data_IF_139129605459
#
_entry.id   IF_139129605459
#
_cell.length_a   1.000
_cell.length_b   1.000
_cell.length_c   1.000
_cell.angle_alpha   90.00
_cell.angle_beta   90.00
_cell.angle_gamma   90.00
#
_symmetry.space_group_name_H-M   'P 1'
#
loop_
_entity.id
_entity.type
_entity.pdbx_description
1 polymer ?
#
# COMPACT_ATOMS: atom_id res chain seq x y z
N UNK A 1 -38.62 -25.61 4.52
CA UNK A 1 -37.02 -25.05 5.35
C UNK A 1 -36.83 -24.01 4.76
N UNK A 2 -36.92 -22.92 5.25
CA UNK A 2 -36.25 -21.49 4.87
C UNK A 2 -34.97 -21.86 4.64
N UNK A 3 -34.72 -21.71 3.40
CA UNK A 3 -33.00 -21.21 2.88
C UNK A 3 -32.26 -20.08 3.23
N UNK A 4 -32.16 -20.44 4.49
CA UNK A 4 -31.19 -19.79 5.41
C UNK A 4 -29.64 -19.70 5.03
N UNK A 5 -29.11 -18.86 4.36
CA UNK A 5 -27.66 -19.44 4.20
C UNK A 5 -27.12 -19.29 5.27
N UNK A 6 -25.65 -20.25 5.45
CA UNK A 6 -24.98 -19.75 6.94
C UNK A 6 -24.00 -18.16 6.75
N UNK A 7 -23.48 -17.92 5.65
CA UNK A 7 -22.79 -16.97 5.03
C UNK A 7 -23.18 -15.83 3.98
N UNK A 8 -23.45 -14.36 3.70
CA UNK A 8 -23.73 -14.06 3.24
C UNK A 8 -22.36 -12.78 2.85
N UNK A 9 -21.56 -12.53 1.64
CA UNK A 9 -20.35 -12.13 1.76
C UNK A 9 -20.90 -10.82 0.42
N UNK A 10 -20.69 -9.85 0.89
CA UNK A 10 -20.82 -8.31 0.11
C UNK A 10 -19.10 -8.00 -0.46
N UNK A 11 -18.96 -8.18 -1.77
CA UNK A 11 -17.79 -7.81 -2.41
C UNK A 11 -16.85 -8.81 -2.77
N UNK A 12 -16.57 -9.07 -3.89
CA UNK A 12 -15.59 -10.21 -4.42
C UNK A 12 -14.15 -9.76 -4.41
N UNK A 13 -13.49 -8.90 -4.18
CA UNK A 13 -12.54 -7.98 -3.79
C UNK A 13 -12.07 -8.97 -3.02
N UNK A 14 -10.13 -8.32 -2.48
CA UNK A 14 -9.39 -9.51 -1.74
C UNK A 14 -9.76 -10.09 -0.34
N UNK A 15 -10.64 -9.19 0.53
CA UNK A 15 -10.91 -9.58 1.73
C UNK A 15 -11.97 -10.69 1.11
N UNK A 16 -13.11 -10.40 0.97
CA UNK A 16 -14.40 -11.03 0.46
C UNK A 16 -13.69 -12.43 -0.42
N UNK A 17 -12.95 -12.63 -1.28
CA UNK A 17 -12.32 -13.77 -1.64
C UNK A 17 -11.38 -14.87 -0.41
N UNK A 18 -10.76 -13.84 0.17
CA UNK A 18 -9.76 -14.56 1.54
C UNK A 18 -11.06 -14.74 2.68
N UNK A 19 -12.11 -14.01 2.80
CA UNK A 19 -13.36 -15.12 3.53
C UNK A 19 -14.07 -16.33 3.16
N UNK A 20 -14.79 -15.87 1.83
CA UNK A 20 -14.69 -17.13 0.85
C UNK A 20 -14.25 -18.37 1.17
N UNK A 21 -12.93 -18.79 0.90
CA UNK A 21 -11.76 -19.31 1.23
C UNK A 21 -12.32 -20.54 2.43
N UNK A 22 -12.09 -19.50 3.55
CA UNK A 22 -12.56 -19.89 4.92
C UNK A 22 -13.63 -20.47 5.51
N UNK A 23 -14.46 -19.78 4.75
CA UNK A 23 -16.33 -20.14 4.78
C UNK A 23 -16.42 -21.59 3.91
N UNK A 24 -16.04 -21.74 2.94
CA UNK A 24 -16.26 -22.91 2.34
C UNK A 24 -15.15 -24.14 2.36
N UNK A 25 -14.34 -24.06 3.76
CA UNK A 25 -13.73 -25.05 4.35
C UNK A 25 -14.60 -25.99 5.13
N UNK A 26 -16.24 -24.95 5.62
CA UNK A 26 -16.83 -25.36 6.39
C UNK A 26 -18.03 -25.85 6.26
N UNK A 27 -19.31 -24.80 5.06
CA UNK A 27 -20.28 -24.40 4.20
C UNK A 27 -20.26 -24.36 3.21
N UNK A 28 -21.15 -25.05 1.95
CA UNK A 28 -21.66 -24.79 0.85
C UNK A 28 -22.82 -23.89 1.02
N UNK A 29 -23.39 -23.54 2.02
CA UNK A 29 -24.65 -22.28 2.14
C UNK A 29 -24.14 -21.40 2.36
N UNK A 30 -22.77 -20.62 1.63
CA UNK A 30 -22.47 -19.12 1.11
C UNK A 30 -22.87 -18.50 0.16
N UNK A 31 -23.31 -17.49 -0.14
CA UNK A 31 -23.31 -16.13 -0.94
C UNK A 31 -22.23 -15.65 -1.10
N UNK A 32 -21.96 -14.96 -2.38
CA UNK A 32 -21.03 -14.25 -2.57
C UNK A 32 -21.87 -12.77 -3.47
N UNK A 33 -21.76 -11.86 -3.01
CA UNK A 33 -22.90 -10.23 -4.01
C UNK A 33 -21.37 -10.14 -4.45
N UNK A 34 -21.65 -9.26 -5.64
CA UNK A 34 -20.53 -8.22 -6.23
C UNK A 34 -21.24 -7.31 -7.38
N UNK A 35 -21.29 -5.95 -6.91
CA UNK A 35 -21.55 -4.82 -7.59
C UNK A 35 -20.48 -4.38 -8.53
N UNK A 36 -20.76 -4.47 -10.06
CA UNK A 36 -19.56 -3.88 -11.03
C UNK A 36 -18.72 -4.85 -10.99
N UNK A 37 -17.95 -4.55 -11.53
CA UNK A 37 -16.36 -5.86 -12.52
C UNK A 37 -16.20 -6.91 -11.66
N UNK A 38 -15.97 -8.27 -11.80
CA UNK A 38 -15.30 -9.32 -11.19
C UNK A 38 -13.92 -8.84 -11.24
N UNK A 39 -13.23 -9.56 -10.45
CA UNK A 39 -11.39 -9.35 -10.18
C UNK A 39 -11.15 -8.67 -9.09
N UNK A 40 -10.21 -8.48 -8.46
CA UNK A 40 -10.00 -7.35 -6.91
C UNK A 40 -9.70 -6.11 -7.40
N UNK A 41 -9.90 -5.29 -6.91
CA UNK A 41 -9.06 -3.81 -7.28
C UNK A 41 -7.65 -3.98 -7.55
N UNK A 42 -6.96 -4.67 -6.62
CA UNK A 42 -5.02 -5.24 -6.68
C UNK A 42 -5.31 -5.08 -8.10
N UNK A 43 -5.85 -6.56 -8.60
CA UNK A 43 -5.52 -7.06 -10.12
C UNK A 43 -5.92 -5.89 -10.79
N UNK A 44 -6.99 -5.16 -11.00
CA UNK A 44 -8.11 -4.61 -12.20
C UNK A 44 -7.28 -3.33 -12.12
N UNK A 45 -7.17 -2.13 -11.09
CA UNK A 45 -6.82 -1.15 -11.16
C UNK A 45 -5.96 -0.27 -10.13
N UNK A 46 -5.47 -1.33 -9.22
CA UNK A 46 -4.13 -1.16 -8.19
C UNK A 46 -2.99 -1.58 -8.36
N UNK A 47 -2.42 -2.17 -7.89
CA UNK A 47 -0.99 -3.06 -7.68
C UNK A 47 -0.55 -3.38 -8.64
N UNK A 48 -1.34 -4.31 -9.75
CA UNK A 48 -0.56 -5.16 -10.69
C UNK A 48 -0.25 -3.95 -11.61
N UNK A 49 -1.20 -3.59 -12.25
CA UNK A 49 -1.24 -2.44 -13.53
C UNK A 49 -0.56 -1.27 -12.61
N UNK A 50 -0.50 -0.64 -11.89
CA UNK A 50 0.63 0.12 -11.29
C UNK A 50 1.99 -0.31 -11.12
N UNK A 51 2.20 -1.66 -11.24
CA UNK A 51 3.95 -1.79 -10.95
C UNK A 51 4.67 -2.59 -12.20
N UNK A 52 3.24 -3.10 -13.15
CA UNK A 52 3.77 -2.76 -14.76
C UNK A 52 3.99 -1.52 -15.90
N UNK A 53 3.43 -0.60 -14.94
CA UNK A 53 3.92 0.92 -15.39
C UNK A 53 5.26 1.26 -14.79
N UNK A 54 5.27 1.28 -13.68
CA UNK A 54 6.71 1.69 -13.12
C UNK A 54 7.83 0.84 -13.48
N UNK A 55 8.07 -0.62 -13.91
CA UNK A 55 8.84 -1.56 -14.17
C UNK A 55 8.81 -0.70 -15.59
N UNK A 56 8.25 -0.71 -16.28
CA UNK A 56 8.61 0.43 -17.92
C UNK A 56 9.40 1.48 -17.75
N UNK A 57 8.55 2.45 -16.59
CA UNK A 57 9.35 3.78 -16.25
C UNK A 57 10.93 3.31 -15.78
N UNK A 58 11.10 2.21 -15.04
CA UNK A 58 12.39 1.96 -14.50
C UNK A 58 13.30 1.65 -15.35
N UNK A 59 12.69 1.02 -16.07
CA UNK A 59 13.35 -0.14 -16.96
C UNK A 59 14.19 1.52 -18.28
N UNK A 60 13.39 2.34 -18.46
CA UNK A 60 13.59 3.47 -19.68
C UNK A 60 14.19 4.32 -18.39
N UNK A 61 14.36 4.58 -17.58
CA UNK A 61 15.03 5.31 -16.40
C UNK A 61 16.35 5.00 -17.07
N UNK A 62 16.77 3.82 -16.53
CA UNK A 62 17.83 3.22 -15.80
C UNK A 62 18.78 3.95 -17.27
N UNK A 63 18.50 4.10 -18.18
CA UNK A 63 19.50 4.88 -19.49
C UNK A 63 20.35 6.13 -19.28
N UNK A 64 20.01 6.51 -17.93
CA UNK A 64 20.77 7.81 -17.30
C UNK A 64 21.73 7.19 -16.82
N UNK A 65 22.12 5.48 -16.21
CA UNK A 65 23.47 5.17 -15.82
C UNK A 65 24.08 4.51 -16.58
N UNK A 66 23.85 4.80 -18.14
CA UNK A 66 24.58 3.81 -19.10
C UNK A 66 25.91 4.35 -19.40
N UNK A 67 26.11 5.46 -18.88
CA UNK A 67 27.48 6.35 -19.48
C UNK A 67 28.71 5.85 -18.42
N UNK A 68 27.64 5.77 -16.95
CA UNK A 68 28.59 5.37 -16.02
C UNK A 68 29.33 4.10 -16.23
N UNK A 69 28.35 2.85 -17.00
CA UNK A 69 29.01 1.43 -17.43
C UNK A 69 29.83 1.72 -18.62
N UNK A 70 29.99 3.13 -19.26
CA UNK A 70 30.92 2.79 -20.54
C UNK A 70 29.50 2.54 -21.53
N UNK A 71 28.10 2.23 -21.30
CA UNK A 71 27.01 2.14 -22.74
C UNK A 71 26.81 3.22 -23.75
N UNK A 72 27.00 2.96 -24.78
CA UNK A 72 26.74 4.36 -25.69
C UNK A 72 25.44 4.50 -26.22
N UNK A 73 24.54 5.46 -26.38
CA UNK A 73 23.41 5.69 -27.44
C UNK A 73 22.20 6.00 -26.70
N UNK A 74 22.30 5.66 -25.55
CA UNK A 74 20.92 6.02 -24.60
C UNK A 74 19.98 7.27 -24.87
N UNK A 75 20.76 7.91 -26.00
CA UNK A 75 20.15 9.59 -26.19
C UNK A 75 18.98 9.16 -27.46
N UNK A 76 19.10 8.34 -27.86
CA UNK A 76 18.64 7.92 -29.02
C UNK A 76 17.68 6.72 -28.47
N UNK A 77 17.29 6.71 -27.58
CA UNK A 77 15.68 5.74 -27.03
C UNK A 77 14.67 6.45 -26.92
N UNK A 78 13.82 6.33 -27.24
CA UNK A 78 12.51 6.75 -26.87
C UNK A 78 11.62 5.75 -26.22
N UNK A 79 10.48 6.13 -25.71
CA UNK A 79 9.01 5.58 -25.48
C UNK A 79 7.85 5.74 -26.29
N UNK A 80 7.27 4.56 -26.52
CA UNK A 80 6.26 4.21 -27.07
C UNK A 80 5.15 4.14 -25.96
N UNK A 81 4.65 5.11 -25.27
CA UNK A 81 3.73 5.51 -24.16
C UNK A 81 2.46 4.61 -24.81
N UNK A 82 1.63 4.68 -25.42
CA UNK A 82 0.82 4.35 -26.21
C UNK A 82 1.12 2.48 -25.63
N UNK A 83 1.96 1.82 -26.42
CA UNK A 83 2.31 0.52 -26.41
C UNK A 83 2.48 0.14 -25.04
N UNK A 84 3.14 0.62 -23.54
CA UNK A 84 3.56 0.95 -22.34
C UNK A 84 2.14 0.35 -22.24
N UNK A 85 1.18 1.52 -22.38
CA UNK A 85 -0.31 1.71 -21.74
C UNK A 85 -1.03 0.06 -22.26
N UNK A 86 -0.77 -0.29 -23.48
CA UNK A 86 -1.02 -1.53 -23.95
C UNK A 86 -0.79 -2.74 -23.12
N UNK A 87 0.88 -2.31 -22.81
CA UNK A 87 1.01 -3.60 -22.32
C UNK A 87 0.51 -4.22 -20.62
N UNK A 88 0.47 -3.16 -20.17
CA UNK A 88 0.31 -2.56 -18.81
C UNK A 88 -1.81 -3.49 -18.93
N UNK A 89 -2.59 -2.72 -19.73
CA UNK A 89 -3.80 -3.42 -19.59
C UNK A 89 -3.69 -4.79 -20.01
N UNK A 90 -3.26 -5.33 -21.05
CA UNK A 90 -3.53 -6.48 -21.81
C UNK A 90 -2.27 -8.03 -20.31
N UNK A 91 -1.30 -7.18 -19.76
CA UNK A 91 -0.81 -8.16 -18.23
C UNK A 91 -2.23 -7.98 -17.13
N UNK A 92 -2.57 -7.02 -16.92
CA UNK A 92 -3.78 -6.68 -16.18
C UNK A 92 -5.08 -7.80 -16.58
N UNK A 93 -5.23 -7.73 -17.66
CA UNK A 93 -6.58 -8.94 -18.11
C UNK A 93 -6.02 -9.86 -18.13
N UNK A 94 -4.90 -10.82 -18.40
CA UNK A 94 -4.19 -11.92 -17.77
C UNK A 94 -4.49 -12.40 -16.34
N UNK A 95 -3.98 -11.11 -15.62
CA UNK A 95 -3.94 -10.97 -13.62
C UNK A 95 -5.27 -11.51 -13.36
N UNK A 96 -6.46 -10.50 -13.80
CA UNK A 96 -7.90 -10.15 -13.59
C UNK A 96 -7.87 -12.08 -13.50
N UNK A 97 -8.36 -12.24 -15.31
CA UNK A 97 -8.71 -13.80 -15.48
C UNK A 97 -8.14 -14.94 -14.68
N UNK A 98 -6.96 -14.58 -14.42
CA UNK A 98 -6.44 -15.75 -13.67
C UNK A 98 -6.67 -15.88 -11.87
N UNK A 99 -7.07 -14.48 -11.56
CA UNK A 99 -7.63 -14.50 -10.45
C UNK A 99 -9.14 -14.45 -10.40
N UNK A 100 -9.37 -14.55 -11.10
CA UNK A 100 -11.32 -15.13 -11.49
C UNK A 100 -11.10 -16.83 -11.52
N UNK A 101 -10.32 -17.06 -12.00
CA UNK A 101 -10.33 -18.37 -12.55
C UNK A 101 -10.17 -19.49 -10.98
N UNK A 102 -8.46 -18.54 -10.01
CA UNK A 102 -8.27 -19.15 -8.69
C UNK A 102 -9.09 -18.96 -7.59
N UNK A 103 -10.25 -17.99 -7.77
CA UNK A 103 -11.71 -17.82 -7.03
C UNK A 103 -12.28 -18.82 -6.80
N UNK A 104 -12.60 -19.86 -7.93
CA UNK A 104 -13.36 -20.71 -8.34
C UNK A 104 -14.80 -20.19 -7.68
N UNK A 105 -15.13 -19.08 -7.75
CA UNK A 105 -16.75 -18.81 -7.18
C UNK A 105 -17.84 -19.74 -7.77
N UNK A 106 -17.89 -20.16 -9.34
CA UNK A 106 -19.27 -20.41 -9.71
C UNK A 106 -20.34 -19.67 -9.43
N UNK A 107 -21.55 -20.93 -9.29
CA UNK A 107 -22.86 -20.51 -8.36
C UNK A 107 -23.04 -19.72 -7.70
N UNK A 108 -21.48 -19.57 -6.38
CA UNK A 108 -22.20 -19.01 -4.97
C UNK A 108 -21.76 -17.57 -5.28
N UNK A 109 -21.53 -17.17 -6.22
CA UNK A 109 -21.90 -16.04 -6.94
C UNK A 109 -23.18 -15.05 -7.75
N UNK A 110 -23.52 -13.84 -7.27
CA UNK A 110 -24.18 -13.26 -7.79
C UNK A 110 -23.73 -11.59 -8.17
N UNK A 111 -23.99 -11.22 -9.26
CA UNK A 111 -24.18 -9.88 -9.59
C UNK A 111 -24.99 -9.02 -8.73
N UNK A 112 -25.29 -7.98 -8.29
CA UNK A 112 -26.56 -6.61 -7.76
C UNK A 112 -25.54 -6.12 -6.84
N UNK A 113 -26.31 -5.20 -7.06
CA UNK A 113 -26.61 -4.38 -5.80
C UNK A 113 -27.14 -4.81 -3.78
N UNK A 114 -26.31 -4.94 -3.33
CA UNK A 114 -26.72 -5.26 -1.81
C UNK A 114 -26.69 -4.37 -1.37
N UNK A 115 -27.64 -4.21 -0.11
CA UNK A 115 -28.29 -3.72 1.19
C UNK A 115 -28.90 -4.45 1.90
N UNK A 116 -27.92 -4.01 3.35
CA UNK A 116 -28.27 -4.69 4.47
C UNK A 116 -29.72 -4.08 5.14
N UNK A 117 -30.70 -5.03 5.70
CA UNK A 117 -31.76 -5.07 6.10
C UNK A 117 -31.66 -5.38 8.09
N UNK A 118 -30.77 -4.93 8.43
CA UNK A 118 -30.50 -6.11 9.79
C UNK A 118 -29.47 -7.00 9.57
N UNK A 119 -29.20 -7.20 11.02
CA UNK A 119 -27.81 -8.22 10.99
C UNK A 119 -28.26 -9.69 10.80
N UNK A 120 -29.30 -10.03 9.94
CA UNK A 120 -29.14 -11.54 9.33
C UNK A 120 -30.07 -11.47 8.20
N UNK A 121 -30.19 -10.10 7.46
CA UNK A 121 -31.03 -9.87 6.29
C UNK A 121 -29.85 -9.08 5.30
N UNK A 122 -30.32 -9.88 4.05
CA UNK A 122 -29.93 -8.54 2.80
C UNK A 122 -30.97 -8.80 1.75
N UNK A 123 -30.91 -7.56 1.29
CA UNK A 123 -31.43 -7.14 0.42
C UNK A 123 -30.58 -7.43 -1.38
N UNK A 124 -30.58 -8.10 -2.32
CA UNK A 124 -29.75 -7.65 -3.52
C UNK A 124 -30.68 -7.33 -4.32
N UNK A 125 -31.02 -6.14 -5.09
CA UNK A 125 -32.27 -6.03 -6.70
C UNK A 125 -33.35 -6.46 -5.98
N UNK A 126 -33.36 -6.16 -4.87
CA UNK A 126 -35.16 -6.14 -4.60
C UNK A 126 -35.67 -8.11 -4.36
N UNK A 127 -34.55 -8.63 -4.09
CA UNK A 127 -34.57 -10.68 -3.36
C UNK A 127 -33.80 -10.30 -2.13
N UNK A 128 -34.79 -10.45 -1.08
CA UNK A 128 -34.18 -10.86 -0.12
C UNK A 128 -33.83 -12.42 0.80
N UNK A 129 -32.72 -12.07 1.20
CA UNK A 129 -31.94 -13.36 1.81
C UNK A 129 -31.50 -13.53 3.37
N UNK A 130 -32.20 -14.38 3.93
CA UNK A 130 -31.65 -14.67 5.41
C UNK A 130 -30.67 -15.03 5.59
N UNK A 131 -29.62 -15.28 6.52
CA UNK A 131 -28.29 -15.57 6.10
C UNK A 131 -27.90 -15.63 8.27
N UNK A 132 -26.68 -16.29 8.87
CA UNK A 132 -26.62 -16.89 10.14
C UNK A 132 -25.91 -15.33 10.20
N UNK A 133 -24.79 -15.22 9.11
CA UNK A 133 -23.70 -14.21 9.55
C UNK A 133 -23.53 -13.22 8.01
N UNK A 134 -22.85 -12.10 7.89
CA UNK A 134 -22.88 -11.43 6.80
C UNK A 134 -21.45 -10.68 7.21
N UNK A 135 -20.67 -10.57 5.78
CA UNK A 135 -18.97 -10.03 5.89
C UNK A 135 -19.43 -9.06 4.86
N UNK A 136 -19.14 -7.85 5.26
CA UNK A 136 -19.05 -6.41 4.52
C UNK A 136 -17.46 -6.48 3.75
N UNK A 137 -17.42 -6.86 2.47
CA UNK A 137 -16.13 -6.66 1.86
C UNK A 137 -16.23 -5.60 1.27
N UNK A 138 -16.37 -4.75 0.83
CA UNK A 138 -16.93 -3.93 -0.21
C UNK A 138 -16.12 -3.11 -0.86
N UNK A 139 -14.49 -3.16 -0.30
CA UNK A 139 -13.75 -2.40 -0.63
C UNK A 139 -13.64 -0.50 0.04
N UNK A 140 -12.62 -0.21 -1.44
CA UNK A 140 -13.24 1.67 -1.15
C UNK A 140 -12.76 1.62 -2.85
N UNK A 141 -13.14 3.26 -2.79
CA UNK A 141 -12.82 4.11 -3.87
C UNK A 141 -12.07 5.65 -3.93
N UNK A 142 -11.56 5.47 -4.85
CA UNK A 142 -10.81 7.16 -4.99
C UNK A 142 -11.79 8.06 -4.66
N UNK A 143 -11.16 9.27 -3.51
CA UNK A 143 -11.35 10.42 -3.40
C UNK A 143 -11.46 11.08 -4.56
N UNK A 144 -12.44 12.21 -5.00
CA UNK A 144 -12.44 13.46 -5.89
C UNK A 144 -13.64 14.26 -5.50
N UNK A 145 -12.83 15.32 -5.90
CA UNK A 145 -13.56 16.40 -4.83
C UNK A 145 -14.89 17.12 -6.34
N UNK A 146 -15.97 17.25 -5.46
CA UNK A 146 -17.48 17.17 -6.14
C UNK A 146 -16.88 18.07 -7.90
N UNK A 147 -16.29 19.37 -6.93
CA UNK A 147 -16.24 20.51 -8.10
C UNK A 147 -15.10 19.81 -9.54
N UNK A 148 -14.29 18.78 -9.13
CA UNK A 148 -13.32 18.80 -10.26
C UNK A 148 -14.41 17.20 -11.26
N UNK A 149 -15.21 16.75 -10.95
CA UNK A 149 -15.87 16.40 -11.92
C UNK A 149 -16.54 16.96 -13.16
N UNK A 150 -16.76 18.07 -12.84
CA UNK A 150 -17.15 18.87 -13.85
C UNK A 150 -15.75 18.95 -15.39
N UNK A 151 -14.66 18.63 -15.11
CA UNK A 151 -13.47 18.18 -15.98
C UNK A 151 -13.64 17.19 -16.90
N UNK A 152 -14.27 16.09 -16.35
CA UNK A 152 -14.70 14.74 -17.13
C UNK A 152 -13.59 13.57 -17.37
N UNK A 153 -13.65 13.29 -18.24
CA UNK A 153 -12.28 12.39 -18.61
C UNK A 153 -11.07 12.83 -18.45
N UNK A 154 -10.91 14.23 -18.36
CA UNK A 154 -9.59 14.98 -17.91
C UNK A 154 -8.81 14.95 -16.10
N UNK A 155 -10.15 14.34 -15.36
CA UNK A 155 -10.01 13.62 -14.29
C UNK A 155 -9.51 12.58 -13.89
N UNK A 156 -8.37 11.73 -14.06
CA UNK A 156 -7.91 10.80 -13.74
C UNK A 156 -7.95 10.40 -12.46
N UNK A 157 -8.23 8.88 -12.57
CA UNK A 157 -8.03 8.20 -11.02
C UNK A 157 -7.25 7.00 -11.16
N UNK A 158 -7.16 5.83 -10.30
CA UNK A 158 -6.45 4.92 -10.53
C UNK A 158 -7.85 3.86 -10.66
N UNK A 159 -8.76 3.76 -10.90
CA UNK A 159 -9.85 3.59 -11.63
C UNK A 159 -9.71 3.53 -13.28
N UNK A 160 -9.33 5.01 -13.31
CA UNK A 160 -9.26 5.42 -15.05
C UNK A 160 -8.08 5.72 -15.79
N UNK A 161 -6.83 5.62 -15.23
CA UNK A 161 -5.47 5.64 -15.97
C UNK A 161 -5.01 4.70 -15.95
N UNK A 162 -5.11 3.52 -15.67
CA UNK A 162 -4.76 2.13 -16.54
C UNK A 162 -5.78 1.53 -17.87
N UNK A 163 -6.67 2.41 -17.84
CA UNK A 163 -7.83 2.11 -19.47
C UNK A 163 -7.37 3.15 -20.34
N UNK A 164 -6.72 4.22 -20.14
CA UNK A 164 -6.22 5.10 -21.22
C UNK A 164 -5.13 4.35 -22.41
N UNK A 165 -5.40 5.17 -23.34
CA UNK A 165 -4.73 4.39 -24.63
C UNK A 165 -3.86 5.33 -24.77
N UNK A 166 -3.69 6.40 -23.71
CA UNK A 166 -2.46 7.56 -24.46
C UNK A 166 -2.62 8.66 -23.71
N UNK A 167 -1.88 9.33 -22.99
CA UNK A 167 -2.22 10.25 -22.00
C UNK A 167 -1.57 11.51 -22.82
N UNK A 168 -1.90 12.43 -21.48
CA UNK A 168 -1.56 14.16 -22.40
C UNK A 168 -0.18 14.46 -21.93
N UNK A 169 0.58 14.88 -22.75
CA UNK A 169 1.55 15.35 -22.38
C UNK A 169 1.72 16.08 -21.26
N UNK A 170 1.28 16.71 -20.61
CA UNK A 170 1.09 17.36 -18.96
C UNK A 170 0.27 16.69 -18.22
N UNK A 171 1.05 16.56 -16.96
CA UNK A 171 0.13 15.90 -16.29
C UNK A 171 0.14 16.58 -14.97
N UNK A 172 -0.76 16.92 -13.94
CA UNK A 172 -0.54 17.08 -12.93
C UNK A 172 -0.93 15.92 -11.73
N UNK A 173 -0.03 15.73 -10.50
CA UNK A 173 -0.55 15.07 -9.68
C UNK A 173 -1.19 15.23 -8.63
N UNK A 174 -2.44 15.13 -7.87
CA UNK A 174 -2.64 15.54 -6.81
C UNK A 174 -3.02 14.64 -5.66
N UNK A 175 -1.96 14.77 -4.38
CA UNK A 175 -1.56 14.19 -3.53
C UNK A 175 -0.31 13.40 -4.12
N UNK A 176 0.56 13.81 -2.60
CA UNK A 176 1.61 12.73 -2.86
C UNK A 176 1.97 11.60 -1.65
N UNK A 177 0.79 10.70 -1.14
CA UNK A 177 0.19 9.81 -0.74
C UNK A 177 1.41 8.26 -1.58
N UNK A 178 1.10 7.37 -1.28
CA UNK A 178 1.55 5.97 -1.77
C UNK A 178 1.76 6.03 -3.18
N UNK A 179 0.73 5.95 -3.42
CA UNK A 179 0.19 5.94 -4.84
C UNK A 179 0.27 7.38 -5.96
N UNK A 180 0.15 7.94 -5.43
CA UNK A 180 0.93 9.58 -6.19
C UNK A 180 2.14 9.55 -6.15
N UNK A 181 2.84 9.46 -5.26
CA UNK A 181 4.53 9.36 -5.36
C UNK A 181 4.73 8.26 -6.56
N UNK A 182 4.17 6.85 -6.61
CA UNK A 182 4.80 6.12 -7.39
C UNK A 182 4.15 6.49 -9.13
N UNK A 183 2.95 6.99 -8.97
CA UNK A 183 2.66 7.53 -10.29
C UNK A 183 3.11 8.89 -10.59
N UNK A 184 3.50 9.71 -10.45
CA UNK A 184 4.15 10.60 -10.66
C UNK A 184 5.39 10.47 -10.99
N UNK A 185 6.27 9.65 -10.23
CA UNK A 185 7.65 9.17 -10.76
C UNK A 185 7.64 8.50 -11.77
N UNK A 186 6.81 7.60 -12.25
CA UNK A 186 6.79 6.33 -12.97
C UNK A 186 6.16 7.72 -14.59
N UNK A 187 4.99 8.03 -14.27
CA UNK A 187 4.92 9.24 -15.57
C UNK A 187 5.80 9.79 -16.15
N UNK A 188 6.48 10.94 -15.14
CA UNK A 188 7.84 11.60 -15.53
C UNK A 188 8.85 10.62 -15.81
N UNK A 189 9.34 9.37 -15.60
CA UNK A 189 10.16 8.94 -16.71
C UNK A 189 9.96 7.89 -17.76
N UNK A 190 8.77 7.91 -18.11
CA UNK A 190 8.43 7.71 -19.54
C UNK A 190 8.01 8.80 -20.16
N UNK A 191 8.47 9.93 -20.00
CA UNK A 191 8.55 11.46 -20.36
C UNK A 191 7.33 11.92 -20.54
N UNK A 192 6.35 11.57 -19.38
CA UNK A 192 5.38 13.24 -19.19
C UNK A 192 5.45 14.51 -18.98
N UNK A 193 5.64 15.27 -18.40
CA UNK A 193 5.66 16.34 -18.36
C UNK A 193 4.95 16.64 -16.74
N UNK A 194 5.39 16.11 -15.83
CA UNK A 194 4.84 16.23 -14.09
C UNK A 194 4.73 17.44 -13.00
N UNK A 195 3.76 17.59 -12.79
CA UNK A 195 3.42 18.36 -11.99
C UNK A 195 2.84 18.19 -10.64
N UNK A 196 3.72 17.60 -9.67
CA UNK A 196 3.05 17.08 -8.45
C UNK A 196 2.84 18.25 -7.28
N UNK A 197 1.29 17.85 -6.47
CA UNK A 197 1.21 18.53 -5.30
C UNK A 197 0.61 17.79 -4.25
N UNK A 198 1.37 18.67 -3.22
CA UNK A 198 0.81 18.49 -1.73
C UNK A 198 0.53 19.37 -0.86
N UNK A 199 -0.63 18.82 -0.07
CA UNK A 199 -1.43 19.72 1.30
C UNK A 199 -0.27 19.43 2.33
N UNK A 200 0.55 18.15 2.35
CA UNK A 200 0.90 17.33 3.70
C UNK A 200 2.26 17.43 3.21
N UNK A 201 3.78 17.99 4.41
CA UNK A 201 4.89 17.60 4.01
C UNK A 201 5.32 16.40 3.94
N UNK A 202 4.55 15.32 4.60
CA UNK A 202 5.00 14.06 4.21
C UNK A 202 4.50 13.27 3.45
N UNK A 203 4.89 12.72 2.53
CA UNK A 203 4.87 11.98 1.10
C UNK A 203 5.05 10.46 1.60
N UNK A 204 4.51 9.59 0.84
CA UNK A 204 4.73 8.24 0.11
C UNK A 204 4.61 7.26 1.73
N UNK A 205 3.86 8.46 2.78
CA UNK A 205 3.17 7.64 4.25
C UNK A 205 4.71 7.62 5.37
N UNK A 206 5.62 8.04 4.93
CA UNK A 206 7.21 8.61 5.54
C UNK A 206 6.42 9.89 6.58
N UNK A 207 7.24 9.46 8.08
CA UNK A 207 6.79 10.57 8.92
C UNK A 207 8.38 11.25 9.12
N UNK A 208 9.71 10.06 9.30
CA UNK A 208 10.87 10.27 9.98
C UNK A 208 11.25 11.57 8.54
N UNK A 209 11.56 12.80 9.48
CA UNK A 209 12.00 14.17 8.99
C UNK A 209 13.21 13.63 7.92
N UNK A 210 14.28 12.89 8.49
CA UNK A 210 15.37 12.98 7.27
C UNK A 210 15.22 12.08 6.33
N UNK A 211 14.07 11.11 6.27
CA UNK A 211 13.68 9.79 5.01
C UNK A 211 13.04 10.50 4.41
N UNK A 212 11.85 11.33 4.93
CA UNK A 212 10.95 11.74 3.70
C UNK A 212 11.85 13.03 3.44
N UNK A 213 12.94 13.96 3.68
CA UNK A 213 13.60 14.94 3.03
C UNK A 213 14.54 14.19 1.97
N UNK A 214 15.02 13.25 2.13
CA UNK A 214 15.52 11.94 1.38
C UNK A 214 14.70 12.03 0.07
N UNK A 215 13.64 11.45 0.17
CA UNK A 215 12.36 11.05 -0.75
C UNK A 215 12.15 12.58 -1.52
N UNK A 216 11.94 13.15 -0.69
CA UNK A 216 12.12 14.42 -1.47
C UNK A 216 12.65 15.65 -2.50
N UNK A 217 13.68 15.03 -1.77
CA UNK A 217 15.08 15.64 -2.77
C UNK A 217 15.27 14.95 -4.10
N UNK A 218 14.95 13.39 -4.09
CA UNK A 218 14.86 12.85 -5.11
C UNK A 218 13.67 12.83 -6.03
N UNK A 219 12.58 13.06 -5.55
CA UNK A 219 11.45 13.23 -6.14
C UNK A 219 11.62 14.80 -6.78
N UNK A 220 12.38 15.74 -6.23
CA UNK A 220 12.05 17.21 -7.28
C UNK A 220 13.57 17.18 -8.31
N UNK A 221 14.39 16.12 -7.77
CA UNK A 221 15.23 16.24 -9.08
C UNK A 221 14.63 15.52 -10.72
N UNK A 222 13.63 14.92 -9.92
CA UNK A 222 12.76 14.40 -11.35
C UNK A 222 11.85 14.98 -11.77
N UNK A 223 10.91 15.44 -11.70
CA UNK A 223 9.84 16.62 -11.96
C UNK A 223 9.49 17.71 -10.99
N UNK A 224 8.39 18.42 -11.20
CA UNK A 224 8.06 19.64 -10.47
C UNK A 224 7.29 19.53 -9.28
N UNK A 225 7.63 19.74 -7.97
CA UNK A 225 6.97 19.32 -7.05
C UNK A 225 6.79 20.58 -6.16
N UNK A 226 5.69 20.43 -5.49
CA UNK A 226 4.73 21.66 -4.65
C UNK A 226 4.83 21.21 -3.66
N UNK A 227 4.73 21.80 -2.65
CA UNK A 227 4.62 21.08 -1.08
C UNK A 227 3.42 22.53 -0.65
N UNK A 228 2.12 22.86 -0.27
CA UNK A 228 1.43 24.07 -0.25
C UNK A 228 0.15 23.66 0.37
N UNK A 229 -0.79 24.36 0.11
CA UNK A 229 -2.36 24.45 0.14
C UNK A 229 -2.89 23.91 -0.79
N UNK A 230 -4.62 23.67 -0.53
CA UNK A 230 -5.08 22.64 -1.32
C UNK A 230 -5.12 23.30 -3.07
N UNK A 231 -5.07 22.23 -3.56
CA UNK A 231 -5.43 22.43 -5.08
C UNK A 231 -6.61 22.98 -5.71
N UNK A 232 -6.95 24.05 -6.40
CA UNK A 232 -7.89 24.51 -7.17
C UNK A 232 -7.53 24.48 -8.63
N UNK A 233 -8.86 23.60 -9.19
CA UNK A 233 -8.83 23.79 -10.87
C UNK A 233 -9.64 24.81 -11.07
N UNK A 234 -9.26 25.29 -12.53
CA UNK A 234 -9.79 25.94 -13.39
C UNK A 234 -9.80 25.69 -14.93
N UNK A 235 -10.71 25.69 -15.83
CA UNK A 235 -11.18 25.99 -17.67
C UNK A 235 -10.02 27.03 -17.96
N UNK A 236 -9.24 26.88 -18.82
CA UNK A 236 -8.08 27.94 -19.56
C UNK A 236 -8.04 27.65 -20.74
N UNK A 237 -7.95 28.49 -21.51
CA UNK A 237 -7.43 28.14 -22.91
C UNK A 237 -5.70 27.20 -22.72
N UNK A 238 -6.22 25.98 -23.64
CA UNK A 238 -5.13 25.19 -23.75
C UNK A 238 -4.65 23.84 -22.27
N UNK A 239 -5.65 23.66 -21.37
CA UNK A 239 -5.95 23.03 -20.49
C UNK A 239 -6.53 23.42 -18.99
N UNK A 240 -6.07 22.45 -17.97
CA UNK A 240 -6.43 22.72 -16.94
C UNK A 240 -5.58 23.47 -16.18
N UNK A 241 -5.88 24.71 -15.76
CA UNK A 241 -5.17 25.70 -14.71
C UNK A 241 -5.05 24.87 -13.31
N UNK A 242 -3.77 24.26 -12.84
CA UNK A 242 -4.06 23.79 -11.49
C UNK A 242 -2.96 24.34 -10.52
N UNK A 243 -3.81 24.74 -9.31
CA UNK A 243 -2.78 26.44 -8.40
C UNK A 243 -2.91 25.58 -7.04
N UNK A 244 -2.37 25.67 -5.97
CA UNK A 244 -1.85 25.88 -4.67
C UNK A 244 -2.16 27.20 -3.93
N UNK A 245 -1.95 28.16 -4.81
CA UNK A 245 -2.09 29.60 -4.21
C UNK A 245 -0.62 29.94 -4.49
N UNK A 246 0.53 29.09 -4.70
CA UNK A 246 2.04 29.73 -4.41
C UNK A 246 2.40 29.40 -5.71
N UNK A 247 2.34 28.49 -6.31
CA UNK A 247 2.60 28.21 -8.03
C UNK A 247 0.86 27.91 -8.60
N UNK A 248 1.40 27.96 -10.38
CA UNK A 248 0.37 27.38 -10.87
C UNK A 248 0.65 27.35 -12.38
N UNK A 249 0.30 25.99 -12.83
CA UNK A 249 0.83 25.10 -13.99
C UNK A 249 -0.59 24.89 -14.54
N UNK A 250 -0.33 25.08 -15.97
CA UNK A 250 -1.45 24.31 -17.16
C UNK A 250 -1.24 23.21 -17.69
N UNK A 251 -2.38 22.04 -17.32
CA UNK A 251 -1.86 20.99 -17.81
C UNK A 251 -2.78 20.00 -18.28
N UNK A 252 -2.79 18.97 -19.53
CA UNK A 252 -3.70 18.54 -20.19
C UNK A 252 -4.84 17.63 -18.85
N UNK A 253 -4.50 17.05 -18.56
CA UNK A 253 -4.76 16.45 -17.30
C UNK A 253 -4.53 16.30 -15.92
N UNK A 254 -5.62 15.74 -15.05
CA UNK A 254 -5.24 15.85 -13.32
C UNK A 254 -5.43 14.29 -13.24
N UNK A 255 -4.54 13.81 -12.37
CA UNK A 255 -4.54 12.48 -11.51
C UNK A 255 -4.61 12.99 -10.48
N UNK A 256 -5.91 12.73 -9.48
CA UNK A 256 -6.56 12.60 -8.31
C UNK A 256 -6.07 11.68 -7.64
N UNK A 257 -4.92 11.41 -6.55
CA UNK A 257 -3.94 10.51 -5.85
C UNK A 257 -4.52 11.22 -4.22
N UNK A 258 -5.72 11.17 -4.10
CA UNK A 258 -5.74 12.20 -2.55
C UNK A 258 -6.43 11.09 -1.73
N UNK A 259 -6.46 10.07 -1.77
CA UNK A 259 -6.66 8.77 -0.90
C UNK A 259 -8.11 8.31 -1.37
N UNK A 260 -8.44 7.45 -0.33
CA UNK A 260 -9.57 6.57 -0.66
C UNK A 260 -10.37 6.67 -0.10
N UNK A 261 -11.72 6.10 -0.02
CA UNK A 261 -13.00 6.14 1.23
C UNK A 261 -13.78 4.95 1.27
N UNK A 262 -14.06 4.04 2.14
CA UNK A 262 -14.85 3.09 1.81
C UNK A 262 -16.16 2.78 1.47
N UNK A 263 -16.54 2.00 0.64
CA UNK A 263 -17.36 2.20 0.10
C UNK A 263 -18.75 1.18 0.56
N UNK A 264 -19.33 2.02 1.81
CA UNK A 264 -20.19 1.94 2.79
C UNK A 264 -21.21 3.02 2.89
N UNK A 265 -21.34 3.61 1.56
CA UNK A 265 -22.72 4.39 1.82
C UNK A 265 -24.13 3.57 0.79
N UNK A 266 -24.92 3.87 1.37
CA UNK A 266 -26.34 3.38 0.49
C UNK A 266 -26.05 1.85 1.01
N UNK A 267 -25.49 1.33 2.09
CA UNK A 267 -25.67 -0.37 2.49
C UNK A 267 -26.31 -0.58 3.05
N UNK A 268 -26.83 -0.04 4.00
CA UNK A 268 -27.97 0.57 4.88
C UNK A 268 -27.27 -0.22 6.24
N UNK A 269 -25.99 -0.06 6.48
CA UNK A 269 -25.60 0.22 7.78
C UNK A 269 -26.70 0.42 9.14
N UNK A 270 -26.74 1.35 9.10
CA UNK A 270 -28.33 2.17 9.83
C UNK A 270 -29.40 1.60 10.53
N UNK A 271 -29.24 -0.14 9.70
CA UNK A 271 -30.24 -0.85 10.08
C UNK A 271 -29.90 -1.82 10.84
N UNK A 272 -28.77 -1.80 11.34
CA UNK A 272 -27.81 -2.84 12.56
C UNK A 272 -28.05 -2.04 14.05
N UNK A 273 -28.90 -0.84 13.87
CA UNK A 273 -29.12 -0.56 15.22
C UNK A 273 -27.85 0.05 16.18
N UNK A 274 -26.97 0.26 15.73
CA UNK A 274 -25.39 0.96 15.85
C UNK A 274 -25.68 2.16 15.83
N UNK A 275 -24.93 3.11 16.73
CA UNK A 275 -24.35 4.62 16.67
C UNK A 275 -23.30 4.38 15.41
N UNK A 276 -23.70 5.05 14.20
CA UNK A 276 -22.70 5.57 13.17
C UNK A 276 -21.77 6.68 13.59
N UNK A 277 -20.06 6.71 12.93
CA UNK A 277 -20.01 7.76 12.95
C UNK A 277 -19.86 9.31 12.39
N UNK A 278 -19.13 9.87 12.29
CA UNK A 278 -19.25 10.86 11.17
C UNK A 278 -19.34 10.85 9.73
N UNK A 279 -18.45 9.55 9.60
CA UNK A 279 -18.17 8.70 8.01
C UNK A 279 -19.21 7.78 7.74
N UNK A 280 -20.28 7.78 8.60
CA UNK A 280 -21.31 6.71 8.61
C UNK A 280 -20.65 5.06 9.04
N UNK A 281 -19.81 5.04 9.86
CA UNK A 281 -19.08 3.91 10.03
C UNK A 281 -19.30 3.49 11.44
N UNK A 282 -20.19 2.38 11.37
CA UNK A 282 -20.71 1.30 12.95
C UNK A 282 -18.98 1.19 13.67
N UNK A 283 -18.98 0.76 14.88
CA UNK A 283 -17.86 0.40 15.65
C UNK A 283 -17.68 -1.21 15.32
N UNK A 284 -15.81 -1.26 14.81
CA UNK A 284 -15.37 -2.34 14.50
C UNK A 284 -14.25 -2.88 15.33
N UNK A 285 -14.40 -4.26 15.74
CA UNK A 285 -13.33 -4.43 16.62
C UNK A 285 -11.74 -5.19 15.87
N UNK A 286 -10.80 -4.22 15.81
CA UNK A 286 -9.55 -4.61 15.20
C UNK A 286 -9.37 -6.02 15.36
N UNK A 287 -9.27 -6.21 16.43
CA UNK A 287 -9.00 -7.83 16.51
C UNK A 287 -9.39 -9.06 16.11
N UNK A 288 -10.74 -8.98 15.38
CA UNK A 288 -12.02 -9.80 15.56
C UNK A 288 -13.22 -9.08 13.95
N UNK A 289 -12.51 -7.95 13.90
CA UNK A 289 -13.70 -7.53 12.48
C UNK A 289 -15.11 -7.47 12.15
N UNK A 290 -15.65 -7.70 13.62
CA UNK A 290 -16.57 -7.57 14.20
C UNK A 290 -17.23 -6.42 14.58
N UNK A 291 -18.63 -6.31 13.83
CA UNK A 291 -19.40 -4.71 13.91
C UNK A 291 -20.17 -5.19 15.31
N UNK A 292 -19.54 -4.33 16.24
CA UNK A 292 -20.32 -4.28 17.78
C UNK A 292 -19.91 -5.99 18.17
N UNK A 293 -21.28 -6.23 19.19
CA UNK A 293 -21.23 -7.62 19.57
C UNK A 293 -22.51 -8.33 18.50
N UNK A 294 -23.03 -7.89 17.19
CA UNK A 294 -23.29 -9.00 16.14
C UNK A 294 -22.92 -9.89 15.21
N UNK A 295 -23.80 -10.54 14.49
CA UNK A 295 -22.91 -11.31 13.67
C UNK A 295 -22.38 -10.95 12.23
N UNK A 296 -22.56 -9.45 12.09
CA UNK A 296 -21.75 -8.90 10.81
C UNK A 296 -20.28 -8.11 11.53
N UNK A 297 -19.29 -8.93 10.14
CA UNK A 297 -17.75 -8.60 10.00
C UNK A 297 -17.43 -7.80 8.52
N UNK A 298 -16.79 -6.77 9.22
CA UNK A 298 -16.20 -5.76 8.23
C UNK A 298 -14.68 -6.21 7.87
N UNK A 299 -14.56 -6.21 6.47
CA UNK A 299 -12.86 -6.69 5.79
C UNK A 299 -12.79 -6.47 5.19
N UNK A 300 -11.31 -5.75 5.07
CA UNK A 300 -9.91 -4.78 4.23
C UNK A 300 -10.76 -3.33 4.37
N UNK A 301 -10.63 -2.72 3.16
CA UNK A 301 -10.82 -1.43 2.98
C UNK A 301 -11.74 -0.95 3.35
N UNK A 302 -13.23 -2.08 3.59
CA UNK A 302 -14.34 -1.29 3.92
C UNK A 302 -14.08 -0.96 5.50
N UNK A 303 -13.29 -1.34 6.31
CA UNK A 303 -13.61 -0.87 7.62
C UNK A 303 -12.76 0.41 7.59
N UNK A 304 -11.67 0.87 7.04
CA UNK A 304 -11.03 1.94 6.93
C UNK A 304 -9.27 1.65 8.02
N UNK A 305 -9.03 0.44 8.30
CA UNK A 305 -7.93 0.52 8.94
C UNK A 305 -7.00 0.74 8.71
N UNK A 306 -6.46 -0.34 7.74
CA UNK A 306 -5.19 -0.34 6.68
C UNK A 306 -5.14 -0.70 4.91
N UNK A 307 -5.72 0.02 4.12
CA UNK A 307 -6.06 -0.21 2.89
C UNK A 307 -5.15 -1.00 1.89
N UNK A 308 -4.43 -1.99 2.21
CA UNK A 308 -3.49 -2.54 1.83
C UNK A 308 -3.74 -4.23 1.62
N UNK A 309 -3.48 -4.72 1.04
CA UNK A 309 -4.02 -6.36 -0.17
C UNK A 309 -3.73 -7.21 0.89
N UNK A 310 -2.44 -7.33 1.68
CA UNK A 310 -2.67 -8.18 2.60
C UNK A 310 -2.87 -8.17 3.79
N UNK A 311 -3.20 -7.04 4.35
CA UNK A 311 -3.98 -6.67 6.22
C UNK A 311 -5.56 -6.78 5.55
N UNK A 312 -6.26 -6.47 4.24
CA UNK A 312 -7.49 -6.94 3.88
C UNK A 312 -7.57 -8.48 3.61
N UNK A 313 -6.50 -9.49 3.14
CA UNK A 313 -6.75 -10.55 3.14
C UNK A 313 -6.50 -11.27 4.50
N UNK A 314 -6.11 -10.88 5.70
CA UNK A 314 -6.08 -11.40 6.76
C UNK A 314 -7.28 -10.76 7.49
N UNK A 315 -7.86 -9.81 7.58
CA UNK A 315 -9.29 -9.34 7.71
C UNK A 315 -10.05 -10.31 7.10
N UNK A 316 -10.59 -10.52 5.98
CA UNK A 316 -11.31 -11.57 5.15
C UNK A 316 -10.66 -13.09 5.65
N UNK A 317 -9.78 -13.56 6.14
CA UNK A 317 -9.39 -14.73 6.95
C UNK A 317 -10.41 -14.50 8.19
N UNK A 318 -10.03 -13.74 9.13
CA UNK A 318 -10.84 -13.42 10.24
C UNK A 318 -12.64 -13.36 10.30
N UNK A 319 -12.59 -12.61 9.41
CA UNK A 319 -14.31 -12.57 9.16
C UNK A 319 -14.79 -14.48 8.71
N UNK A 320 -14.18 -14.75 7.86
CA UNK A 320 -14.53 -15.56 7.63
C UNK A 320 -14.40 -16.76 8.68
N UNK A 321 -13.47 -16.84 9.20
CA UNK A 321 -13.11 -17.75 10.79
C UNK A 321 -14.59 -17.57 11.54
N UNK A 322 -14.69 -15.90 11.91
CA UNK A 322 -15.63 -15.51 12.89
C UNK A 322 -16.70 -15.72 13.05
N UNK A 323 -17.14 -15.45 11.39
CA UNK A 323 -18.59 -15.95 10.68
C UNK A 323 -19.11 -17.25 11.34
N UNK A 324 -18.42 -18.18 11.08
CA UNK A 324 -19.16 -19.37 11.56
C UNK A 324 -18.95 -20.26 12.77
N UNK A 325 -17.81 -19.18 13.79
CA UNK A 325 -16.96 -19.79 15.24
C UNK A 325 -18.54 -19.58 16.15
N UNK A 326 -18.99 -20.62 16.99
CA UNK A 326 -19.78 -20.14 18.07
C UNK A 326 -19.08 -19.19 19.34
N UNK A 327 -18.25 -19.10 19.17
CA UNK A 327 -17.61 -17.45 19.86
C UNK A 327 -16.55 -17.36 18.66
N UNK A 328 -16.79 -15.57 18.93
CA UNK A 328 -15.70 -14.78 18.19
C UNK A 328 -14.51 -14.71 18.98
N UNK A 329 -13.35 -15.09 18.40
CA UNK A 329 -12.20 -14.84 18.31
C UNK A 329 -11.23 -13.51 17.90
N UNK A 330 -10.38 -13.00 18.83
CA UNK A 330 -9.66 -11.95 18.40
C UNK A 330 -8.22 -12.47 17.87
N UNK A 331 -7.71 -12.21 16.78
CA UNK A 331 -6.49 -12.69 16.48
C UNK A 331 -5.38 -11.10 16.98
N UNK A 332 -4.19 -11.70 16.82
CA UNK A 332 -2.75 -11.04 16.68
C UNK A 332 -2.41 -10.63 15.14
N UNK A 333 -2.69 -9.35 14.96
CA UNK A 333 -2.30 -8.79 13.52
C UNK A 333 -0.75 -8.77 13.64
N UNK A 334 -0.58 -8.90 12.39
CA UNK A 334 1.06 -8.85 11.98
C UNK A 334 1.50 -7.65 12.11
N UNK A 335 3.03 -7.42 12.20
CA UNK A 335 3.85 -6.06 12.31
C UNK A 335 3.14 -5.64 10.71
N UNK A 336 2.79 -4.05 11.33
CA UNK A 336 2.27 -3.37 9.69
C UNK A 336 3.85 -2.70 8.86
N UNK A 337 3.16 -3.43 7.77
CA UNK A 337 4.26 -3.07 6.44
C UNK A 337 3.53 -2.79 5.78
N UNK A 338 4.28 -1.33 5.01
CA UNK A 338 3.79 -0.29 3.75
C UNK A 338 4.96 -0.43 3.05
N UNK A 339 4.72 -0.41 1.34
CA UNK A 339 6.08 -0.46 0.95
C UNK A 339 5.29 0.93 -0.42
N UNK A 340 6.22 1.62 -0.57
CA UNK A 340 5.83 2.41 -1.75
C UNK A 340 6.69 2.18 -2.95
N UNK A 341 6.58 1.73 -3.99
CA UNK A 341 7.59 1.34 -5.10
C UNK A 341 7.83 2.70 -6.18
N UNK A 342 8.53 3.41 -5.68
CA UNK A 342 9.01 4.66 -6.14
C UNK A 342 10.86 3.76 -5.87
N UNK A 343 11.56 4.48 -6.85
CA UNK A 343 13.11 4.39 -6.55
C UNK A 343 13.63 5.17 -6.12
N UNK A 344 14.59 5.51 -5.16
CA UNK A 344 14.26 4.27 -4.30
C UNK A 344 13.53 3.79 -3.67
N UNK A 345 12.84 2.81 -3.12
CA UNK A 345 11.53 2.10 -2.47
C UNK A 345 11.41 2.82 -1.20
N UNK A 346 10.41 3.44 -0.91
CA UNK A 346 10.23 3.81 0.32
C UNK A 346 9.18 3.27 1.01
N UNK A 347 9.46 2.81 2.68
CA UNK A 347 9.18 1.75 2.94
C UNK A 347 8.77 2.06 4.89
N UNK A 348 7.57 1.91 5.54
CA UNK A 348 7.48 1.74 7.12
C UNK A 348 7.43 0.51 7.34
N UNK A 349 7.86 0.08 8.58
CA UNK A 349 7.31 -1.29 8.86
C UNK A 349 7.33 -0.89 10.80
N UNK A 350 6.63 -1.93 11.19
CA UNK A 350 6.27 -1.28 12.76
C UNK A 350 5.69 -0.22 13.14
N UNK A 351 6.35 0.56 13.87
CA UNK A 351 5.88 1.81 14.26
C UNK A 351 6.94 2.82 13.64
N UNK A 352 5.96 3.78 13.32
CA UNK A 352 6.38 5.00 12.51
C UNK A 352 7.13 5.87 13.75
N UNK A 353 7.93 6.74 12.95
CA UNK A 353 8.90 7.79 13.88
C UNK A 353 7.51 9.01 14.88
N UNK A 354 6.70 9.36 14.04
CA UNK A 354 6.05 10.12 14.77
C UNK A 354 4.76 8.94 15.55
N UNK A 355 4.86 8.13 15.85
CA UNK A 355 4.47 7.25 16.53
C UNK A 355 5.28 6.80 18.15
N UNK A 356 6.41 7.27 18.21
CA UNK A 356 7.21 6.86 19.05
C UNK A 356 7.27 8.09 20.12
N UNK A 357 7.63 7.39 21.38
CA UNK A 357 7.50 8.73 22.14
C UNK A 357 8.78 8.93 22.47
N UNK A 358 9.02 10.25 23.13
CA UNK A 358 10.77 10.93 23.30
C UNK A 358 10.98 10.32 24.63
N UNK A 359 12.30 9.89 24.02
CA UNK A 359 13.33 9.16 25.24
C UNK A 359 12.79 7.96 25.15
N UNK A 360 12.04 7.15 24.47
CA UNK A 360 11.62 5.63 24.32
C UNK A 360 12.77 4.63 23.32
N UNK A 361 12.92 5.32 22.76
CA UNK A 361 13.62 4.82 21.35
C UNK A 361 15.21 4.75 21.18
N UNK A 362 16.27 4.63 20.59
CA UNK A 362 17.19 4.57 20.16
C UNK A 362 17.17 4.75 18.44
N UNK A 363 18.14 5.80 17.51
CA UNK A 363 17.64 5.52 16.35
C UNK A 363 18.85 5.09 15.53
N UNK A 364 18.91 4.34 14.93
CA UNK A 364 20.62 3.84 13.86
C UNK A 364 20.29 4.30 12.68
N UNK A 365 20.71 4.58 12.16
CA UNK A 365 20.34 5.28 10.73
C UNK A 365 21.91 4.97 9.87
N UNK A 366 21.08 4.72 8.41
CA UNK A 366 22.26 4.92 6.88
C UNK A 366 21.95 5.77 6.16
N UNK A 367 22.80 6.42 5.50
CA UNK A 367 23.14 7.07 4.28
C UNK A 367 23.48 6.38 3.06
N UNK A 368 22.62 5.72 1.73
CA UNK A 368 22.93 4.93 1.36
C UNK A 368 24.08 5.54 0.09
N UNK A 369 24.00 7.09 -0.12
CA UNK A 369 24.60 7.45 -1.11
C UNK A 369 26.76 6.96 -0.74
N UNK A 370 26.96 6.16 0.53
CA UNK A 370 28.47 5.42 0.46
C UNK A 370 28.38 4.06 0.62
N UNK A 371 27.04 3.20 0.37
CA UNK A 371 27.01 1.84 0.42
C UNK A 371 27.34 0.93 -1.01
N UNK A 372 28.20 0.41 -0.59
CA UNK A 372 29.46 -0.24 -1.52
C UNK A 372 28.85 -0.67 -2.96
N UNK A 373 27.79 -1.47 -2.68
CA UNK A 373 26.96 -2.65 -3.56
C UNK A 373 25.85 -1.50 -4.29
N UNK A 374 25.55 -0.54 -3.84
CA UNK A 374 24.74 0.71 -3.95
C UNK A 374 25.35 1.75 -4.99
N UNK A 375 26.64 2.49 -4.69
CA UNK A 375 27.62 2.62 -5.45
C UNK A 375 27.65 2.04 -7.27
N UNK A 376 28.09 0.62 -6.79
CA UNK A 376 28.79 -0.10 -8.05
C UNK A 376 27.05 0.01 -8.92
N UNK A 377 26.07 -0.48 -8.44
CA UNK A 377 24.86 0.26 -9.30
C UNK A 377 24.34 0.92 -9.73
N UNK A 378 25.18 1.82 -9.60
CA UNK A 378 24.24 3.22 -9.76
C UNK A 378 23.04 3.77 -9.14
N UNK A 379 23.05 3.04 -7.96
CA UNK A 379 21.59 3.50 -7.26
C UNK A 379 21.86 4.02 -5.52
N UNK A 380 23.12 4.80 -5.75
CA UNK A 380 23.49 5.01 -3.52
C UNK A 380 23.23 6.31 -3.70
N UNK A 381 21.32 6.28 -3.36
CA UNK A 381 20.81 7.32 -2.96
C UNK A 381 19.78 6.93 -2.16
N UNK A 382 19.21 7.40 -0.54
CA UNK A 382 18.27 7.11 0.23
C UNK A 382 18.93 7.31 1.13
N UNK A 383 18.17 6.85 2.42
CA UNK A 383 18.22 6.72 3.47
C UNK A 383 17.29 5.89 4.29
N UNK A 384 17.57 5.09 5.55
CA UNK A 384 17.34 4.54 6.60
C UNK A 384 17.59 5.08 8.19
N UNK A 385 16.11 5.01 8.83
CA UNK A 385 16.10 4.81 9.72
C UNK A 385 15.11 3.75 10.73
N UNK A 386 16.25 2.93 11.50
CA UNK A 386 16.20 1.87 12.48
C UNK A 386 15.48 2.51 13.82
N UNK A 387 14.23 2.42 14.35
CA UNK A 387 14.39 2.37 15.71
C UNK A 387 13.82 1.63 16.51
N UNK A 388 14.68 1.36 17.91
CA UNK A 388 14.94 0.30 18.81
C UNK A 388 14.55 0.65 20.39
N UNK A 389 14.11 0.25 21.11
CA UNK A 389 13.86 0.17 22.41
C UNK A 389 14.88 0.60 23.16
N UNK A 390 15.06 1.47 23.90
CA UNK A 390 16.34 1.65 24.69
C UNK A 390 16.54 1.13 25.35
N UNK A 391 15.81 0.61 26.28
CA UNK A 391 16.39 -0.66 27.63
C UNK A 391 16.94 -1.53 27.05
N UNK A 392 16.18 -2.25 26.14
CA UNK A 392 16.03 -4.24 25.76
C UNK A 392 16.72 -4.23 23.84
N UNK A 393 16.76 -3.05 23.36
CA UNK A 393 17.16 -3.22 21.90
C UNK A 393 16.56 -3.68 21.12
N UNK A 394 15.16 -4.19 21.78
CA UNK A 394 14.01 -4.69 21.10
C UNK A 394 13.48 -3.87 19.92
N UNK A 395 13.36 -4.50 18.17
CA UNK A 395 13.00 -3.57 17.31
C UNK A 395 11.60 -3.20 17.68
N UNK A 396 11.33 -1.68 17.04
CA UNK A 396 10.13 -1.14 17.20
C UNK A 396 9.42 -0.79 15.96
N UNK A 397 10.84 -0.25 15.24
CA UNK A 397 10.10 0.00 13.84
C UNK A 397 11.28 0.66 12.69
N UNK A 398 11.16 1.19 11.47
CA UNK A 398 12.02 1.61 11.00
C UNK A 398 10.71 2.41 9.81
N UNK A 399 11.87 3.55 9.13
CA UNK A 399 10.98 3.90 7.82
C UNK A 399 12.73 4.28 6.67
N UNK A 400 11.97 4.10 5.64
CA UNK A 400 13.05 4.14 5.13
C UNK A 400 13.06 4.54 3.20
N UNK A 401 13.76 5.41 2.27
CA UNK A 401 13.68 5.16 1.04
C UNK A 401 15.17 5.00 0.48
N UNK A 402 14.97 3.83 0.56
CA UNK A 402 16.19 2.89 -0.21
C UNK A 402 16.22 2.09 -1.47
N UNK A 403 17.26 1.49 -1.94
CA UNK A 403 17.66 0.61 -2.85
C UNK A 403 17.31 -0.81 -2.23
N UNK A 404 16.00 -1.32 -3.48
CA UNK A 404 15.98 -2.55 -2.64
C UNK A 404 14.88 -2.71 -1.21
N UNK A 405 14.78 -1.40 -0.81
CA UNK A 405 14.05 -1.48 0.03
C UNK A 405 13.04 -2.47 1.08
N UNK A 406 12.16 -3.00 -0.83
CA UNK A 406 11.03 -3.89 -0.03
C UNK A 406 12.02 -5.10 0.48
N UNK A 407 12.93 -5.49 -0.42
CA UNK A 407 13.92 -6.57 0.38
C UNK A 407 13.74 -6.46 2.27
N UNK A 408 14.22 -5.43 2.10
CA UNK A 408 14.94 -4.58 3.62
C UNK A 408 14.10 -4.75 4.61
N UNK A 409 12.54 -4.05 4.11
CA UNK A 409 11.52 -3.85 4.83
C UNK A 409 10.81 -5.59 5.29
N UNK A 410 10.81 -6.19 4.36
CA UNK A 410 10.12 -7.84 4.81
C UNK A 410 10.99 -8.59 5.48
N UNK A 411 12.47 -8.26 5.72
CA UNK A 411 13.44 -8.44 6.65
C UNK A 411 13.20 -7.91 7.67
N UNK A 412 13.14 -7.10 8.15
CA UNK A 412 12.92 -6.20 9.52
C UNK A 412 11.33 -6.84 9.73
N UNK A 413 10.18 -7.05 9.11
CA UNK A 413 9.31 -7.29 9.28
C UNK A 413 9.28 -8.44 10.45
N UNK A 414 9.90 -9.53 9.49
CA UNK A 414 9.91 -11.00 10.08
C UNK A 414 10.94 -10.87 11.38
N UNK A 415 11.91 -10.00 11.59
CA UNK A 415 12.73 -9.56 12.90
C UNK A 415 11.66 -8.97 13.96
N UNK A 416 10.94 -8.00 13.52
CA UNK A 416 9.94 -7.28 14.78
C UNK A 416 8.69 -8.61 14.64
N UNK A 417 8.06 -9.23 14.13
CA UNK A 417 7.01 -10.12 14.72
C UNK A 417 7.81 -11.52 15.14
N UNK A 418 9.15 -11.56 15.28
CA UNK A 418 10.02 -12.59 15.96
C UNK A 418 10.10 -11.57 17.56
N UNK A 419 9.87 -10.52 17.70
CA UNK A 419 10.69 -9.75 18.77
C UNK A 419 11.72 -9.48 18.86
N UNK A 420 13.12 -10.04 18.24
CA UNK A 420 14.25 -9.88 18.04
C UNK A 420 14.55 -8.40 18.08
N UNK A 421 15.92 -8.09 18.57
CA UNK A 421 16.88 -7.06 19.08
C UNK A 421 17.38 -6.39 17.90
N UNK A 422 18.01 -5.37 18.09
CA UNK A 422 19.36 -4.85 16.90
C UNK A 422 20.57 -5.97 17.27
N UNK A 423 20.70 -6.51 18.74
CA UNK A 423 22.08 -7.82 18.79
C UNK A 423 21.48 -8.90 18.13
N UNK A 424 20.03 -9.50 18.13
CA UNK A 424 19.59 -10.59 17.43
C UNK A 424 20.39 -10.39 16.05
N UNK A 425 19.82 -9.43 15.70
CA UNK A 425 19.80 -8.95 14.04
C UNK A 425 21.45 -9.20 13.46
N UNK A 426 22.38 -8.44 14.70
CA UNK A 426 23.23 -8.37 14.41
C UNK A 426 24.47 -9.58 14.33
N UNK A 427 24.14 -10.45 14.56
CA UNK A 427 24.22 -12.27 14.56
C UNK A 427 24.11 -12.88 13.10
N UNK A 428 22.87 -12.12 12.21
CA UNK A 428 22.87 -12.17 11.10
C UNK A 428 23.99 -12.54 10.10
N UNK A 429 24.14 -13.60 9.38
CA UNK A 429 25.45 -13.60 8.26
C UNK A 429 24.87 -12.08 7.34
N UNK A 430 25.97 -11.52 7.33
CA UNK A 430 25.70 -10.32 5.81
C UNK A 430 26.66 -10.71 5.06
N UNK A 431 25.85 -11.36 3.45
CA UNK A 431 26.77 -11.77 2.60
C UNK A 431 27.55 -10.56 2.08
N UNK A 432 28.74 -10.52 1.42
CA UNK A 432 29.03 -9.19 0.60
C UNK A 432 29.58 -9.37 -0.93
N UNK A 433 29.26 -8.57 -1.82
CA UNK A 433 28.62 -7.22 -1.23
C UNK A 433 26.74 -7.48 -1.53
N UNK A 434 26.62 -6.73 -0.89
CA UNK A 434 25.15 -6.72 -0.70
C UNK A 434 24.55 -5.34 -0.09
N UNK A 435 23.20 -4.98 -0.58
CA UNK A 435 22.50 -3.59 -0.02
C UNK A 435 22.18 -3.69 1.18
N UNK A 436 22.36 -4.91 1.79
CA UNK A 436 21.57 -5.34 3.50
C UNK A 436 22.77 -4.79 4.10
N UNK A 437 23.87 -4.85 3.88
CA UNK A 437 25.20 -4.11 4.66
C UNK A 437 24.71 -2.64 5.08
N UNK A 438 23.91 -2.15 4.29
CA UNK A 438 23.20 -0.86 4.65
C UNK A 438 22.44 -0.87 5.90
N UNK A 439 21.60 -1.99 5.76
CA UNK A 439 21.23 -2.21 7.23
C UNK A 439 22.24 -2.71 8.51
N UNK A 440 22.64 -3.55 8.16
CA UNK A 440 24.15 -3.86 9.54
C UNK A 440 24.86 -2.34 9.79
N UNK A 441 25.04 -1.29 9.14
CA UNK A 441 25.57 -0.54 9.17
C UNK A 441 24.46 0.60 10.34
N UNK A 442 23.18 0.34 10.09
CA UNK A 442 22.16 1.27 10.88
C UNK A 442 21.69 0.64 11.81
N UNK A 443 22.00 -0.90 12.04
CA UNK A 443 22.51 -1.97 13.69
C UNK A 443 23.30 -1.32 14.01
N UNK A 444 24.20 -1.22 13.93
CA UNK A 444 25.71 -1.01 14.18
C UNK A 444 25.15 0.72 15.12
N UNK A 445 24.84 1.91 14.19
CA UNK A 445 24.49 2.85 14.59
C UNK A 445 23.58 2.63 16.28
N UNK A 446 22.60 2.19 15.97
CA UNK A 446 21.86 1.48 17.09
C UNK A 446 22.48 1.20 18.15
N UNK A 447 23.01 -0.13 18.03
CA UNK A 447 23.96 -0.67 18.82
C UNK A 447 24.61 0.26 20.05
N UNK A 448 25.77 1.30 19.40
CA UNK A 448 26.40 2.13 19.54
C UNK A 448 25.62 3.08 20.83
N UNK A 449 24.41 2.98 20.91
CA UNK A 449 23.17 3.94 21.78
C UNK A 449 22.91 3.20 22.79
N UNK A 450 23.15 1.87 22.71
CA UNK A 450 22.11 1.00 23.74
C UNK A 450 23.05 1.25 25.18
N UNK A 451 22.68 0.72 26.77
CA UNK A 451 23.48 1.04 27.49
C UNK A 451 24.10 -0.50 27.52
N UNK A 452 23.83 -1.47 26.68
CA UNK A 452 24.80 -2.73 26.97
C UNK A 452 25.80 -2.67 25.25
N UNK A 453 25.92 -1.89 24.48
CA UNK A 453 26.50 -1.39 23.49
C UNK A 453 28.17 -2.35 23.20
N UNK A 454 27.96 -3.09 22.11
CA UNK A 454 29.17 -3.75 21.96
C UNK A 454 30.03 -3.42 20.65
N UNK A 455 31.14 -3.07 21.13
CA UNK A 455 31.73 -2.91 20.23
C UNK A 455 32.40 -3.86 18.65
N UNK A 456 31.39 -5.24 18.84
CA UNK A 456 31.44 -5.65 17.92
C UNK A 456 30.33 -6.97 17.17
N UNK A 457 29.84 -7.03 16.02
CA UNK A 457 29.24 -7.83 15.91
C UNK A 457 28.72 -9.33 17.05
N UNK A 458 30.25 -9.64 16.66
CA UNK A 458 30.49 -10.93 17.06
C UNK A 458 30.41 -11.44 18.97
N UNK A 459 30.41 -10.40 19.21
CA UNK A 459 30.38 -10.28 21.29
C UNK A 459 29.04 -10.14 20.95
N UNK A 460 28.14 -10.52 20.67
CA UNK A 460 26.59 -11.02 20.70
C UNK A 460 26.66 -12.74 20.62
N UNK A 461 27.39 -13.45 20.04
CA UNK A 461 27.25 -14.53 19.91
C UNK A 461 27.79 -15.25 21.06
N UNK A 462 27.09 -15.97 21.08
CA UNK A 462 26.85 -16.98 22.54
C UNK A 462 28.74 -18.21 21.83
N UNK A 463 29.06 -17.93 23.05
CA UNK A 463 30.50 -18.71 22.94
C UNK A 463 30.28 -20.39 23.20
N UNK A 464 30.25 -21.02 21.86
CA UNK A 464 30.11 -22.54 22.07
C UNK A 464 31.57 -22.28 22.16
N UNK A 465 31.75 -23.78 23.23
CA UNK A 465 32.94 -24.38 23.11
C UNK A 465 34.23 -24.57 21.80
N UNK A 466 33.57 -24.70 20.70
CA UNK A 466 34.98 -24.07 19.02
C UNK A 466 33.88 -22.88 18.58
N UNK A 467 34.88 -22.41 18.15
CA UNK A 467 34.34 -20.75 18.01
C UNK A 467 33.97 -20.92 16.80
N UNK A 468 33.09 -20.12 16.89
CA UNK A 468 32.16 -19.67 15.55
C UNK A 468 32.97 -19.10 14.47
N UNK A 469 34.38 -19.27 14.62
CA UNK A 469 35.70 -18.28 13.88
C UNK A 469 36.37 -19.64 13.12
N UNK A 470 36.24 -21.36 13.84
CA UNK A 470 37.01 -22.02 13.08
C UNK A 470 36.55 -22.53 12.10
#
# INVERSE_FOLDING_TARGET
>A
MSDTLDVIILGAGSAGLAALREVRKRTERVLIVNDGPWGTTCARVGCMPSKMLIEAADAFHRRHSFDAFGIRGQQSLSVDLPAVLERVRALRDDFVAGARKASDIGTLGIAGHARLMGPHRVEVDGRVYDTRSIIVATGSRPIVPEEWLAFGNRILTTDTLFEQRDLGPRIAVVGLGPLGAEMAQALARLGVEVAAFSSRKEIAGLSDPAVNDALLALLKSEFVLHIGEEVKLREVPGGIEVTDGSATVVVDQVLAAMGRRPNVEHLGLDSLGLELDEHGMPPVDRRTVQVGDLPVFMAGDANDFRPLLHEAADDGHIAGLNALAPEVRGFRRRTPLSIVFTEPNAATIGRRYKDLKRGESVTGTVDFSRQGRARVAQRNQGRLSLYAQRDTGRLLGAEMCAPAGEHMAHLLALAMDRELTVHDMLRMPFYHPVLEEGLRTALRDAASQLPKGSDSDLSACDAYGSSALD
#
